data_IF_776455907288
#
_entry.id   IF_776455907288
#
_cell.length_a   1.000
_cell.length_b   1.000
_cell.length_c   1.000
_cell.angle_alpha   90.00
_cell.angle_beta   90.00
_cell.angle_gamma   90.00
#
_symmetry.space_group_name_H-M   'P 1'
#
loop_
_entity.id
_entity.type
_entity.pdbx_description
1 polymer ?
#
# COMPACT_ATOMS: atom_id res chain seq x y z
N UNK A 1 -15.76 5.74 -25.66
CA UNK A 1 -14.78 5.10 -25.54
C UNK A 1 -13.11 5.70 -24.97
N UNK A 2 -12.97 6.27 -25.77
CA UNK A 2 -11.51 7.25 -25.98
C UNK A 2 -11.68 8.16 -24.98
N UNK A 3 -12.37 8.94 -24.29
CA UNK A 3 -13.00 9.80 -23.29
C UNK A 3 -12.73 9.11 -21.97
N UNK A 4 -13.17 8.23 -21.77
CA UNK A 4 -13.06 7.27 -20.49
C UNK A 4 -11.73 6.88 -20.24
N UNK A 5 -10.87 6.23 -21.44
CA UNK A 5 -9.67 5.85 -21.41
C UNK A 5 -8.40 7.23 -20.58
N UNK A 6 -9.12 8.11 -21.82
CA UNK A 6 -8.46 9.71 -21.49
C UNK A 6 -8.44 10.18 -20.16
N UNK A 7 -9.57 9.91 -19.40
CA UNK A 7 -10.23 10.44 -18.09
C UNK A 7 -9.37 9.36 -17.55
N UNK A 8 -9.04 8.14 -16.98
CA UNK A 8 -8.42 7.30 -16.50
C UNK A 8 -6.48 7.65 -16.41
N UNK A 9 -6.18 7.55 -17.67
CA UNK A 9 -4.92 8.02 -18.30
C UNK A 9 -4.76 9.88 -17.15
N UNK A 10 -5.61 10.31 -17.00
CA UNK A 10 -5.64 11.67 -16.70
C UNK A 10 -5.54 11.74 -14.98
N UNK A 11 -6.47 10.97 -14.68
CA UNK A 11 -6.39 10.43 -13.37
C UNK A 11 -5.43 9.71 -12.54
N UNK A 12 -4.51 8.70 -13.09
CA UNK A 12 -3.37 8.41 -12.96
C UNK A 12 -2.16 8.87 -13.17
N UNK A 13 -2.15 10.28 -14.04
CA UNK A 13 -1.23 10.41 -14.55
C UNK A 13 -0.47 12.13 -13.56
N UNK A 14 -0.56 12.52 -12.21
CA UNK A 14 -0.10 13.50 -11.51
C UNK A 14 -0.47 13.80 -10.30
N UNK A 15 -0.59 12.76 -9.53
CA UNK A 15 -0.82 12.78 -8.09
C UNK A 15 0.67 12.69 -7.37
N UNK A 16 1.47 13.93 -7.42
CA UNK A 16 2.53 14.14 -6.64
C UNK A 16 2.22 13.11 -5.03
N UNK A 17 3.45 12.26 -4.74
CA UNK A 17 3.11 11.79 -3.44
C UNK A 17 2.57 12.71 -2.88
N UNK A 18 1.25 12.56 -2.46
CA UNK A 18 0.76 13.62 -0.94
C UNK A 18 1.99 13.64 -0.10
N UNK A 19 2.32 13.91 0.51
CA UNK A 19 3.52 13.78 1.89
C UNK A 19 2.02 13.33 3.08
N UNK A 20 1.64 12.35 3.09
CA UNK A 20 -0.01 11.77 3.92
C UNK A 20 0.85 10.37 5.08
N UNK A 21 1.91 10.02 4.76
CA UNK A 21 2.45 9.13 5.53
C UNK A 21 2.95 9.72 7.42
N UNK A 22 2.88 9.06 7.77
CA UNK A 22 3.12 9.06 9.35
C UNK A 22 3.59 10.38 9.52
N UNK A 23 2.88 11.34 10.05
CA UNK A 23 3.55 12.75 10.63
C UNK A 23 3.56 12.97 12.17
N UNK A 24 4.77 13.50 12.43
CA UNK A 24 4.17 14.23 13.96
C UNK A 24 3.43 14.74 14.25
N UNK A 25 2.43 14.18 14.64
CA UNK A 25 1.25 15.33 16.05
C UNK A 25 2.03 15.92 16.65
N UNK A 26 2.93 15.24 17.63
CA UNK A 26 2.92 15.80 18.58
C UNK A 26 4.17 14.71 19.39
N UNK A 27 5.11 16.01 20.20
CA UNK A 27 6.19 15.15 20.96
C UNK A 27 6.19 15.53 22.51
N UNK A 28 6.85 14.79 23.42
CA UNK A 28 6.93 15.64 25.22
C UNK A 28 8.29 14.74 25.08
N UNK A 29 9.30 15.05 25.38
CA UNK A 29 8.91 16.95 25.36
C UNK A 29 8.87 17.48 24.28
N UNK A 30 8.13 18.67 24.14
CA UNK A 30 7.65 20.10 23.31
C UNK A 30 8.56 20.30 22.45
N UNK A 31 9.12 20.19 21.09
CA UNK A 31 10.11 20.87 19.82
C UNK A 31 10.09 22.26 20.61
N UNK A 32 11.62 22.42 20.64
CA UNK A 32 12.00 24.01 21.36
C UNK A 32 11.90 23.87 22.50
N UNK A 33 11.27 23.13 23.57
CA UNK A 33 10.88 22.99 24.97
C UNK A 33 12.41 23.18 25.66
N UNK A 34 12.10 23.83 26.92
CA UNK A 34 13.11 24.17 27.54
C UNK A 34 13.06 22.97 28.97
N UNK A 35 13.01 21.64 29.55
CA UNK A 35 12.69 20.81 30.59
C UNK A 35 13.42 21.34 31.41
N UNK A 36 13.27 21.37 33.19
CA UNK A 36 14.17 21.47 34.12
C UNK A 36 14.77 20.38 34.52
N UNK A 37 14.12 19.25 34.80
CA UNK A 37 15.09 17.87 35.20
C UNK A 37 14.84 17.24 33.51
N UNK A 38 15.81 16.23 33.52
CA UNK A 38 15.69 15.21 32.87
C UNK A 38 14.73 14.40 32.59
N UNK A 39 13.66 14.34 31.71
CA UNK A 39 12.78 13.88 31.71
C UNK A 39 12.75 11.72 31.22
N UNK A 40 11.82 11.19 31.80
CA UNK A 40 12.01 9.76 32.25
C UNK A 40 11.66 9.08 30.75
N UNK A 41 11.41 9.73 29.84
CA UNK A 41 10.98 9.33 28.25
C UNK A 41 10.96 10.23 27.28
N UNK A 42 10.90 10.12 26.24
CA UNK A 42 10.63 10.65 24.99
C UNK A 42 9.50 10.11 23.82
N UNK A 43 8.43 10.95 24.22
CA UNK A 43 7.14 10.26 23.48
C UNK A 43 7.07 10.97 22.25
N UNK A 44 6.23 10.61 21.46
CA UNK A 44 6.12 10.91 19.50
C UNK A 44 4.54 10.17 19.55
N UNK A 45 3.78 11.43 19.44
CA UNK A 45 2.25 10.96 19.01
C UNK A 45 2.23 10.95 17.13
N UNK A 46 1.77 10.32 16.47
CA UNK A 46 2.18 10.30 15.08
C UNK A 46 0.26 10.30 14.64
N UNK A 47 0.11 10.77 13.05
CA UNK A 47 -0.99 10.85 12.69
C UNK A 47 -1.72 9.48 12.33
N UNK A 48 -0.95 8.12 12.74
CA UNK A 48 -1.53 7.10 12.22
C UNK A 48 -0.43 6.27 13.37
N UNK A 49 -1.38 4.53 12.96
CA UNK A 49 -0.21 3.97 13.88
C UNK A 49 1.10 3.68 13.03
N UNK A 50 2.22 3.05 13.72
CA UNK A 50 3.80 2.90 13.43
C UNK A 50 4.31 1.65 13.61
N UNK A 51 4.98 1.71 13.00
CA UNK A 51 5.90 0.01 13.47
C UNK A 51 7.17 0.48 13.76
N UNK A 52 7.81 0.30 14.70
CA UNK A 52 9.23 1.00 15.72
C UNK A 52 10.03 -0.38 15.39
N UNK A 53 11.63 0.08 15.00
CA UNK A 53 12.65 -0.21 14.69
C UNK A 53 13.70 0.04 15.74
N UNK A 54 14.59 -1.28 16.01
CA UNK A 54 15.60 -0.86 17.45
C UNK A 54 16.15 0.45 16.93
N UNK A 55 16.52 1.21 15.73
CA UNK A 55 16.92 1.97 15.37
C UNK A 55 15.67 3.47 15.32
N UNK A 56 15.18 3.14 15.76
CA UNK A 56 13.62 4.35 15.51
C UNK A 56 13.97 5.61 16.49
N UNK A 57 14.41 5.21 17.28
CA UNK A 57 15.08 6.82 17.94
C UNK A 57 16.07 6.73 17.85
N UNK A 58 16.88 8.25 17.65
CA UNK A 58 18.48 8.11 17.64
C UNK A 58 18.39 10.12 18.29
N UNK A 59 19.03 9.70 19.85
CA UNK A 59 18.93 10.69 20.80
C UNK A 59 21.03 11.07 20.58
N UNK A 60 20.83 12.44 20.31
CA UNK A 60 21.98 13.41 20.42
C UNK A 60 22.11 14.27 21.58
N UNK A 61 23.34 14.13 22.56
CA UNK A 61 23.21 15.19 23.74
C UNK A 61 23.80 16.24 23.17
N UNK A 62 24.17 17.48 23.98
CA UNK A 62 25.30 18.38 23.57
C UNK A 62 26.50 18.60 23.23
N UNK A 63 26.94 17.37 23.21
CA UNK A 63 28.50 17.27 22.96
C UNK A 63 28.26 17.06 21.38
N UNK A 64 27.18 16.20 20.81
CA UNK A 64 26.58 15.83 19.76
C UNK A 64 27.32 14.45 19.24
N UNK A 65 27.63 13.46 20.76
CA UNK A 65 27.60 12.20 20.69
C UNK A 65 26.15 11.67 20.95
N UNK A 66 26.07 10.39 20.06
CA UNK A 66 25.07 9.49 20.47
C UNK A 66 25.00 8.87 21.91
N UNK A 67 23.35 9.13 22.25
CA UNK A 67 22.75 8.87 23.91
C UNK A 67 22.44 7.24 23.37
N UNK A 68 23.16 6.20 24.31
CA UNK A 68 22.39 5.03 24.27
C UNK A 68 21.36 5.07 25.07
N UNK A 69 19.76 4.91 24.22
CA UNK A 69 18.67 4.52 25.24
C UNK A 69 18.45 3.25 24.23
N UNK A 70 17.15 2.75 25.56
CA UNK A 70 16.49 1.30 25.46
C UNK A 70 15.82 1.13 23.80
N UNK A 71 15.50 -0.29 23.66
CA UNK A 71 14.57 -0.47 22.34
C UNK A 71 12.88 0.73 22.69
N UNK A 72 12.86 1.00 21.43
CA UNK A 72 11.58 1.74 21.80
C UNK A 72 10.14 0.92 21.64
N UNK A 73 9.54 1.44 22.46
CA UNK A 73 7.86 0.81 22.21
C UNK A 73 7.08 1.77 22.28
N UNK A 74 5.63 1.19 22.09
CA UNK A 74 4.67 1.58 22.23
C UNK A 74 4.24 2.28 23.61
N UNK A 75 3.45 3.31 23.17
CA UNK A 75 2.42 3.44 24.74
C UNK A 75 1.44 2.16 24.90
N UNK A 76 1.06 2.49 25.79
CA UNK A 76 -0.09 1.29 26.25
C UNK A 76 -0.91 1.36 25.49
N UNK A 77 -1.52 0.54 24.62
CA UNK A 77 -3.47 0.45 24.07
C UNK A 77 -2.22 1.57 22.66
N UNK A 78 -1.92 2.26 22.45
CA UNK A 78 -2.07 2.84 21.40
C UNK A 78 -0.59 2.89 20.29
N UNK A 79 -1.08 2.13 19.04
CA UNK A 79 0.29 1.92 18.25
C UNK A 79 0.23 3.38 17.48
N UNK A 80 -0.23 4.43 17.44
CA UNK A 80 0.14 5.72 16.94
C UNK A 80 0.93 6.59 17.84
N UNK A 81 1.22 5.95 18.56
CA UNK A 81 2.39 6.81 20.36
C UNK A 81 3.35 5.22 20.25
N UNK A 82 4.79 6.11 20.07
CA UNK A 82 6.35 5.64 20.36
C UNK A 82 6.70 6.58 21.26
N UNK A 83 7.40 5.16 22.04
CA UNK A 83 8.36 5.98 23.28
C UNK A 83 9.42 5.42 23.79
N UNK A 84 10.59 6.01 24.08
CA UNK A 84 11.82 5.81 24.73
C UNK A 84 12.50 6.03 25.63
N UNK A 85 12.52 5.76 26.46
CA UNK A 85 13.49 5.65 27.83
C UNK A 85 14.68 6.57 27.67
N UNK A 86 14.81 7.26 28.79
CA UNK A 86 16.05 8.33 28.75
C UNK A 86 16.63 7.85 30.00
N UNK A 87 18.36 7.42 30.01
CA UNK A 87 18.97 7.41 31.34
C UNK A 87 18.82 8.71 32.19
N UNK A 88 18.61 8.24 33.49
CA UNK A 88 18.53 8.88 34.59
C UNK A 88 19.06 10.47 34.70
N UNK A 89 20.80 10.28 34.06
CA UNK A 89 21.78 11.23 34.06
C UNK A 89 22.06 11.57 32.79
N UNK A 90 21.72 13.00 32.17
CA UNK A 90 21.61 13.45 31.21
C UNK A 90 22.64 15.10 31.81
N UNK A 91 23.59 15.70 30.87
CA UNK A 91 23.89 16.48 31.26
C UNK A 91 22.84 17.82 30.81
N UNK A 92 23.20 18.77 31.24
CA UNK A 92 22.44 20.08 30.83
C UNK A 92 23.03 20.53 29.18
N UNK A 93 21.87 21.05 28.58
CA UNK A 93 22.12 21.55 27.45
C UNK A 93 20.89 21.30 26.55
N UNK A 94 21.22 21.16 24.59
CA UNK A 94 20.24 20.88 23.99
C UNK A 94 20.53 19.42 23.30
N UNK A 95 19.32 18.72 23.40
CA UNK A 95 19.51 17.67 22.95
C UNK A 95 18.40 17.71 21.47
N UNK A 96 19.03 16.72 20.29
CA UNK A 96 18.34 16.72 19.40
C UNK A 96 18.01 15.12 19.11
N UNK A 97 16.41 14.83 18.84
CA UNK A 97 15.97 13.90 18.71
C UNK A 97 15.37 13.49 17.62
N UNK A 98 16.14 12.86 16.84
CA UNK A 98 16.14 12.45 15.25
C UNK A 98 14.82 10.91 15.32
N UNK A 99 13.86 10.54 14.62
CA UNK A 99 13.16 9.08 14.84
C UNK A 99 13.29 9.00 13.25
N UNK A 100 13.14 7.65 13.08
CA UNK A 100 12.45 7.17 11.41
C UNK A 100 11.67 5.94 11.96
N UNK A 101 10.30 5.89 11.23
CA UNK A 101 9.34 4.78 11.56
C UNK A 101 8.74 4.88 10.71
N UNK A 102 8.00 3.37 10.26
CA UNK A 102 6.92 2.47 8.98
C UNK A 102 5.67 2.78 9.22
N UNK A 103 4.89 3.93 8.54
CA UNK A 103 3.87 3.85 8.59
C UNK A 103 3.04 2.72 8.51
N UNK A 104 1.75 2.74 8.86
CA UNK A 104 0.59 1.95 8.50
C UNK A 104 0.06 1.33 6.87
N UNK A 105 1.12 1.93 5.84
CA UNK A 105 0.89 1.92 4.64
C UNK A 105 2.72 1.40 4.17
N UNK A 106 2.95 0.83 4.96
CA UNK A 106 4.68 0.59 4.88
C UNK A 106 5.42 1.19 4.42
N UNK A 107 5.11 2.69 4.17
CA UNK A 107 6.36 3.61 4.10
C UNK A 107 7.35 4.26 5.25
N UNK A 108 8.22 4.93 5.09
CA UNK A 108 9.50 5.52 6.01
C UNK A 108 9.25 6.56 5.88
N UNK A 109 8.69 7.24 7.17
CA UNK A 109 8.93 8.27 7.70
C UNK A 109 10.12 8.60 8.92
N UNK A 110 10.47 10.08 8.38
CA UNK A 110 11.66 10.43 9.21
C UNK A 110 11.32 11.45 9.92
N UNK A 111 12.02 12.32 10.88
CA UNK A 111 11.78 13.42 11.27
C UNK A 111 12.76 14.06 12.17
N UNK A 112 13.27 14.95 12.79
CA UNK A 112 14.14 15.75 13.81
C UNK A 112 13.30 16.91 14.79
N UNK A 113 13.61 16.91 15.80
CA UNK A 113 13.21 17.94 17.12
C UNK A 113 14.45 18.04 17.77
N UNK A 114 14.14 19.61 18.40
CA UNK A 114 15.23 19.76 19.70
C UNK A 114 14.43 19.90 20.69
N UNK A 115 15.17 19.41 22.28
CA UNK A 115 14.39 20.34 23.06
C UNK A 115 15.96 20.45 24.27
N UNK A 116 15.50 21.16 25.25
CA UNK A 116 16.71 21.57 26.14
C UNK A 116 16.53 21.01 27.94
N UNK A 117 17.80 20.59 28.60
CA UNK A 117 17.49 20.26 30.10
C UNK A 117 18.36 21.56 30.88
N UNK A 118 17.60 21.96 31.29
CA UNK A 118 18.22 23.36 32.15
C UNK A 118 18.27 24.49 31.32
N UNK A 119 19.55 24.79 30.76
CA UNK A 119 19.67 25.91 29.59
C UNK A 119 19.96 25.28 28.06
N UNK A 120 19.31 25.79 26.95
CA UNK A 120 20.16 25.48 25.67
C UNK A 120 21.26 25.63 25.74
N UNK A 121 22.10 24.65 24.25
CA UNK A 121 22.94 24.80 24.32
C UNK A 121 23.92 26.05 23.90
N UNK A 122 25.10 26.73 23.22
CA UNK A 122 25.33 27.70 22.86
C UNK A 122 25.09 27.27 21.13
N UNK A 123 26.02 25.73 20.58
CA UNK A 123 25.39 26.06 19.49
C UNK A 123 24.37 24.51 19.73
N UNK A 124 23.52 24.10 18.86
CA UNK A 124 22.56 22.71 19.40
C UNK A 124 23.40 21.63 18.11
N UNK A 125 23.19 20.22 18.79
CA UNK A 125 23.77 19.24 18.09
C UNK A 125 22.91 19.15 16.50
N UNK A 126 23.78 19.21 15.49
CA UNK A 126 22.95 18.84 14.22
C UNK A 126 22.09 18.06 14.34
N UNK A 127 21.13 18.37 14.00
CA UNK A 127 20.34 17.08 13.44
C UNK A 127 20.90 16.22 12.02
N UNK A 128 20.66 14.80 12.53
CA UNK A 128 21.18 14.12 11.50
C UNK A 128 20.03 14.16 10.01
N UNK A 129 21.40 14.86 9.32
CA UNK A 129 20.47 14.84 7.65
C UNK A 129 19.86 13.44 6.92
N UNK A 130 18.59 13.10 7.89
CA UNK A 130 18.06 11.57 7.03
C UNK A 130 17.77 12.14 6.03
N UNK A 131 18.26 11.51 4.86
CA UNK A 131 18.09 11.91 3.49
C UNK A 131 16.70 11.61 3.02
N UNK A 132 15.76 11.51 3.64
CA UNK A 132 14.60 10.64 3.16
C UNK A 132 14.55 9.34 2.56
N UNK A 133 13.82 8.94 2.03
CA UNK A 133 13.69 7.66 0.70
C UNK A 133 15.14 7.92 -0.33
N UNK A 134 15.94 6.91 -0.28
CA UNK A 134 17.00 7.10 -0.94
C UNK A 134 16.23 6.90 -2.74
N UNK A 135 16.22 8.41 -3.45
CA UNK A 135 15.92 8.57 -4.79
C UNK A 135 15.35 7.07 -5.88
N UNK A 136 16.76 6.32 -5.62
CA UNK A 136 16.89 5.17 -7.17
C UNK A 136 15.99 4.00 -6.38
N UNK A 137 16.09 3.67 -5.09
CA UNK A 137 15.34 3.11 -4.28
C UNK A 137 14.21 2.51 -4.39
N UNK A 138 13.39 4.18 -3.70
CA UNK A 138 12.19 4.68 -3.71
C UNK A 138 11.40 4.65 -4.93
N UNK A 139 12.01 4.77 -6.29
CA UNK A 139 11.59 5.28 -7.37
C UNK A 139 11.61 3.17 -8.31
N UNK A 140 12.73 2.81 -8.19
CA UNK A 140 12.21 1.08 -8.06
C UNK A 140 11.12 0.49 -7.20
N UNK A 141 11.61 0.85 -5.96
CA UNK A 141 10.48 0.12 -5.07
C UNK A 141 8.58 0.55 -5.86
N UNK A 142 8.54 1.94 -5.71
CA UNK A 142 7.36 2.03 -6.74
C UNK A 142 7.07 2.27 -7.69
N UNK A 143 7.91 1.66 -8.62
CA UNK A 143 7.60 1.36 -10.07
C UNK A 143 6.63 -0.39 -9.56
N UNK A 144 7.82 -1.19 -9.18
CA UNK A 144 7.48 -2.52 -9.12
C UNK A 144 6.17 -2.62 -8.20
N UNK A 145 5.75 -1.56 -7.26
CA UNK A 145 4.34 -1.24 -6.70
C UNK A 145 3.37 -0.96 -7.93
N UNK A 146 3.53 -0.48 -8.14
CA UNK A 146 2.25 -0.25 -9.88
C UNK A 146 2.02 -1.04 -10.45
N UNK A 147 3.57 -1.91 -10.74
CA UNK A 147 3.11 -2.92 -11.74
C UNK A 147 2.71 -4.17 -11.33
N UNK A 148 2.79 -4.59 -10.08
CA UNK A 148 1.75 -5.25 -8.84
C UNK A 148 0.43 -5.25 -9.20
N UNK A 149 0.24 -4.33 -8.93
CA UNK A 149 -1.48 -3.51 -8.71
C UNK A 149 -1.91 -3.41 -10.54
N UNK A 150 -1.82 -3.31 -10.97
CA UNK A 150 -2.00 -3.48 -12.34
C UNK A 150 -1.87 -4.81 -12.66
N UNK A 151 -0.94 -5.81 -12.27
CA UNK A 151 -0.14 -6.89 -13.10
C UNK A 151 -1.62 -7.86 -12.29
N UNK A 152 -2.00 -7.84 -10.92
CA UNK A 152 -3.11 -8.65 -10.24
C UNK A 152 -4.92 -8.09 -10.67
N UNK A 153 -4.55 -6.66 -10.74
CA UNK A 153 -5.79 -6.54 -11.91
C UNK A 153 -5.86 -7.09 -13.30
N UNK A 154 -5.19 -7.06 -13.78
CA UNK A 154 -5.18 -7.83 -14.92
C UNK A 154 -5.37 -9.44 -15.03
N UNK A 155 -4.54 -9.74 -13.96
CA UNK A 155 -4.64 -11.92 -14.00
C UNK A 155 -5.74 -12.07 -13.20
N UNK A 156 -6.14 -11.36 -12.34
CA UNK A 156 -7.53 -11.44 -11.10
C UNK A 156 -8.69 -11.15 -11.82
N UNK A 157 -8.79 -10.09 -12.92
CA UNK A 157 -9.92 -9.34 -13.79
C UNK A 157 -10.06 -10.21 -15.17
N UNK A 158 -8.90 -10.98 -15.49
CA UNK A 158 -9.07 -12.34 -16.92
C UNK A 158 -9.35 -13.24 -16.48
N UNK A 159 -8.99 -13.59 -15.27
CA UNK A 159 -9.66 -14.89 -14.88
C UNK A 159 -10.77 -15.21 -14.54
N UNK A 160 -11.18 -14.18 -13.82
CA UNK A 160 -12.66 -14.11 -13.51
C UNK A 160 -13.51 -14.04 -14.65
N UNK A 161 -13.41 -13.16 -15.34
CA UNK A 161 -14.25 -12.87 -17.46
C UNK A 161 -13.82 -14.11 -17.84
N UNK A 162 -13.27 -15.38 -17.97
CA UNK A 162 -13.11 -16.36 -18.21
C UNK A 162 -14.09 -17.00 -17.48
N UNK A 163 -14.36 -17.33 -16.01
CA UNK A 163 -14.72 -18.10 -15.19
C UNK A 163 -16.86 -17.66 -14.97
N UNK A 164 -16.79 -16.57 -15.56
CA UNK A 164 -17.73 -15.83 -14.66
C UNK A 164 -18.33 -15.55 -16.72
N UNK A 165 -18.02 -14.99 -17.44
CA UNK A 165 -18.73 -14.31 -18.25
C UNK A 165 -18.63 -15.29 -19.93
N UNK A 166 -17.58 -16.28 -19.56
CA UNK A 166 -17.41 -17.69 -20.45
C UNK A 166 -17.28 -17.35 -22.16
N UNK A 167 -16.62 -16.62 -22.43
CA UNK A 167 -16.34 -16.69 -23.55
C UNK A 167 -16.32 -17.81 -24.55
N UNK A 168 -16.37 -17.54 -25.54
CA UNK A 168 -16.49 -19.03 -26.45
C UNK A 168 -15.27 -19.24 -27.10
N UNK A 169 -13.81 -18.30 -27.20
CA UNK A 169 -12.92 -18.45 -27.75
C UNK A 169 -12.06 -17.95 -26.33
N UNK A 170 -11.01 -18.45 -26.05
CA UNK A 170 -10.46 -17.96 -24.20
C UNK A 170 -8.50 -17.88 -25.20
N UNK A 171 -8.14 -18.69 -26.41
CA UNK A 171 -7.02 -18.06 -26.60
C UNK A 171 -6.35 -16.85 -26.95
N UNK A 172 -7.25 -16.17 -26.77
CA UNK A 172 -6.33 -14.63 -27.26
C UNK A 172 -6.48 -14.15 -25.35
N UNK A 173 -7.02 -14.97 -24.49
CA UNK A 173 -6.59 -14.52 -22.76
C UNK A 173 -5.44 -14.94 -22.17
N UNK A 174 -4.89 -15.80 -23.08
CA UNK A 174 -3.76 -16.37 -22.48
C UNK A 174 -2.67 -15.79 -22.45
N UNK A 175 -2.38 -14.72 -23.00
CA UNK A 175 -1.79 -13.41 -23.10
C UNK A 175 -1.46 -12.60 -21.79
N UNK A 176 -3.07 -12.11 -21.71
CA UNK A 176 -3.19 -10.96 -20.65
C UNK A 176 -2.57 -12.16 -19.36
N UNK A 177 -3.39 -13.28 -19.14
CA UNK A 177 -3.07 -13.95 -17.85
C UNK A 177 -1.47 -14.17 -17.80
N UNK A 178 -1.12 -14.80 -18.84
CA UNK A 178 0.60 -14.95 -18.57
C UNK A 178 1.14 -13.62 -18.14
N UNK A 179 0.98 -12.52 -19.22
CA UNK A 179 1.74 -11.42 -18.95
C UNK A 179 1.13 -10.60 -17.36
N UNK A 180 -0.05 -10.98 -16.82
CA UNK A 180 -0.37 -10.49 -15.62
C UNK A 180 0.39 -11.20 -14.38
N UNK A 181 0.33 -12.66 -14.67
CA UNK A 181 0.87 -13.68 -13.91
C UNK A 181 2.47 -13.32 -13.65
N UNK A 182 3.40 -13.36 -14.86
CA UNK A 182 4.94 -12.28 -15.08
C UNK A 182 5.19 -11.68 -14.57
N UNK A 183 4.32 -10.41 -14.52
CA UNK A 183 4.33 -8.99 -14.16
C UNK A 183 4.21 -9.29 -12.61
N UNK A 184 3.71 -9.65 -12.27
CA UNK A 184 3.34 -9.89 -10.90
C UNK A 184 4.41 -10.57 -10.10
N UNK A 185 4.35 -11.81 -10.55
CA UNK A 185 5.95 -12.38 -9.69
C UNK A 185 7.11 -11.48 -9.69
N UNK A 186 7.35 -11.09 -11.05
CA UNK A 186 8.60 -10.35 -10.89
C UNK A 186 8.99 -9.14 -10.31
N UNK A 187 7.05 -8.76 -10.18
CA UNK A 187 7.45 -7.16 -9.24
C UNK A 187 7.12 -7.68 -7.90
N UNK A 188 6.58 -8.38 -7.40
CA UNK A 188 6.36 -9.24 -6.04
C UNK A 188 8.06 -9.67 -5.68
N UNK A 189 9.02 -10.30 -6.35
CA UNK A 189 10.57 -10.19 -6.30
C UNK A 189 11.24 -8.86 -5.84
N UNK A 190 11.02 -8.16 -7.15
CA UNK A 190 11.46 -7.09 -6.81
C UNK A 190 11.06 -6.42 -5.28
N UNK A 191 9.81 -6.25 -5.19
CA UNK A 191 9.65 -5.43 -3.94
C UNK A 191 10.29 -6.03 -2.40
N UNK A 192 10.51 -7.69 -2.88
CA UNK A 192 10.83 -8.36 -1.39
C UNK A 192 11.88 -7.71 -1.26
N UNK A 193 12.68 -8.24 -2.86
CA UNK A 193 14.74 -7.36 -2.46
C UNK A 193 14.81 -6.22 -1.66
N UNK A 194 14.25 -5.40 -2.51
CA UNK A 194 14.01 -3.91 -1.92
C UNK A 194 13.40 -3.38 -0.89
N UNK A 195 12.68 -4.44 -0.32
CA UNK A 195 12.10 -4.05 1.08
C UNK A 195 13.23 -3.17 1.79
N UNK A 196 14.43 -3.76 2.56
CA UNK A 196 15.18 -3.62 3.66
C UNK A 196 15.80 -2.20 3.03
N UNK A 197 16.43 -1.93 1.70
CA UNK A 197 17.23 -0.64 1.58
C UNK A 197 15.89 0.23 1.35
N UNK A 198 14.67 -0.18 1.36
CA UNK A 198 13.48 1.15 1.59
C UNK A 198 13.53 1.36 2.55
N UNK A 199 13.00 0.73 3.50
CA UNK A 199 12.82 0.82 4.93
C UNK A 199 13.62 1.47 5.44
N UNK A 200 15.11 1.31 5.24
CA UNK A 200 16.11 2.04 5.95
C UNK A 200 16.80 3.28 4.76
N UNK A 201 16.21 3.87 3.83
CA UNK A 201 16.48 4.48 2.99
C UNK A 201 18.02 4.06 2.85
N UNK A 202 18.40 3.18 2.35
CA UNK A 202 19.75 3.04 1.62
C UNK A 202 19.96 2.71 -0.18
N UNK A 203 20.73 2.72 -0.36
CA UNK A 203 20.63 2.41 -1.70
C UNK A 203 20.45 0.94 -2.31
N UNK A 204 20.37 0.93 -3.29
CA UNK A 204 19.97 -0.79 -3.82
C UNK A 204 20.70 -2.11 -3.75
N UNK A 205 22.48 -1.21 -3.34
CA UNK A 205 22.94 -2.58 -2.56
C UNK A 205 23.01 -2.72 -1.11
N UNK A 206 22.17 -1.96 -0.84
CA UNK A 206 21.69 -2.31 0.97
C UNK A 206 21.17 -3.72 1.07
N UNK A 207 20.12 -4.37 0.09
CA UNK A 207 19.82 -5.42 0.02
C UNK A 207 21.22 -6.36 1.09
N UNK A 208 22.25 -6.20 0.32
CA UNK A 208 23.68 -6.89 0.97
C UNK A 208 23.68 -7.22 2.71
N UNK A 209 22.87 -6.35 3.29
CA UNK A 209 22.90 -6.38 4.59
C UNK A 209 21.75 -7.20 4.95
N UNK A 210 22.25 -8.06 5.03
CA UNK A 210 21.21 -9.63 6.37
C UNK A 210 20.54 -9.62 7.16
N UNK A 211 21.30 -8.74 7.95
CA UNK A 211 19.78 -8.05 9.53
C UNK A 211 19.21 -7.44 9.34
N UNK A 212 19.27 -6.52 7.98
CA UNK A 212 17.82 -5.38 7.69
C UNK A 212 17.44 -5.90 7.06
N UNK A 213 17.55 -7.36 6.21
CA UNK A 213 16.85 -7.95 5.01
C UNK A 213 15.60 -8.92 6.30
N UNK A 214 16.76 -9.31 7.28
CA UNK A 214 15.74 -10.41 8.23
C UNK A 214 14.73 -9.64 8.58
N UNK A 215 15.51 -8.18 9.38
CA UNK A 215 14.06 -7.74 10.02
C UNK A 215 13.25 -7.28 9.29
N UNK A 216 12.97 -6.88 7.76
CA UNK A 216 12.50 -6.18 7.05
C UNK A 216 11.81 -7.55 6.64
N UNK A 217 11.97 -8.99 6.04
CA UNK A 217 11.11 -9.84 6.17
C UNK A 217 10.16 -10.69 7.37
N UNK A 218 10.37 -9.89 8.48
CA UNK A 218 10.28 -10.88 9.60
C UNK A 218 9.21 -9.64 10.03
N UNK A 219 8.87 -8.48 9.07
CA UNK A 219 7.98 -7.26 9.55
C UNK A 219 6.63 -8.20 8.46
N UNK A 220 5.41 -7.00 9.36
CA UNK A 220 4.42 -7.39 8.80
C UNK A 220 4.08 -7.39 7.14
N UNK A 221 4.67 -6.29 6.10
CA UNK A 221 4.75 -5.71 5.05
C UNK A 221 5.73 -7.00 4.46
N UNK A 222 6.89 -7.18 5.07
CA UNK A 222 7.61 -8.73 4.57
C UNK A 222 7.18 -10.05 4.51
N UNK A 223 6.11 -10.17 5.80
CA UNK A 223 5.47 -11.31 5.58
C UNK A 223 4.37 -11.57 4.07
N UNK A 224 3.63 -9.89 4.55
CA UNK A 224 2.63 -10.19 3.42
C UNK A 224 2.91 -10.18 1.53
N UNK A 225 4.39 -9.72 1.88
CA UNK A 225 4.68 -10.00 0.45
C UNK A 225 5.31 -11.49 0.09
N UNK A 226 6.13 -12.12 1.24
CA UNK A 226 6.21 -13.88 0.77
C UNK A 226 5.09 -14.78 1.00
N UNK A 227 3.67 -14.06 1.66
CA UNK A 227 2.72 -14.93 1.15
C UNK A 227 2.21 -14.40 -0.57
N UNK A 228 1.99 -13.22 -0.84
CA UNK A 228 1.91 -12.91 -2.33
C UNK A 228 2.85 -13.67 -3.32
N UNK A 229 4.12 -13.69 -2.90
CA UNK A 229 4.64 -14.75 -3.71
C UNK A 229 4.47 -16.13 -4.07
N UNK A 230 4.25 -16.80 -2.61
CA UNK A 230 3.61 -18.34 -2.49
C UNK A 230 2.52 -18.33 -3.24
N UNK A 231 1.10 -17.76 -3.36
CA UNK A 231 0.23 -17.54 -3.76
C UNK A 231 0.22 -17.59 -5.48
N UNK A 232 1.29 -16.41 -6.17
CA UNK A 232 1.54 -16.33 -7.29
C UNK A 232 2.24 -17.54 -7.62
N UNK A 233 2.85 -18.04 -7.06
CA UNK A 233 3.63 -19.00 -7.41
C UNK A 233 2.43 -20.47 -8.09
N UNK A 234 1.94 -20.29 -7.05
CA UNK A 234 0.49 -21.71 -6.78
C UNK A 234 -0.54 -21.06 -7.74
N UNK A 235 -1.22 -19.77 -7.80
CA UNK A 235 -1.83 -19.31 -9.54
C UNK A 235 -1.05 -19.79 -10.72
N UNK A 236 0.30 -19.57 -10.38
CA UNK A 236 0.84 -20.43 -12.01
C UNK A 236 1.00 -21.65 -12.60
N UNK A 237 1.24 -22.28 -11.20
CA UNK A 237 1.06 -23.83 -11.26
C UNK A 237 -0.79 -24.38 -11.76
N UNK A 238 -1.87 -23.77 -11.33
CA UNK A 238 -3.03 -24.08 -11.48
C UNK A 238 -3.35 -23.51 -12.90
N UNK A 239 -2.49 -22.36 -13.59
CA UNK A 239 -3.03 -21.83 -14.97
C UNK A 239 -2.11 -22.81 -15.43
N UNK A 240 -0.96 -23.24 -15.14
CA UNK A 240 -0.05 -24.52 -16.07
C UNK A 240 -1.01 -25.80 -16.22
N UNK A 241 -2.10 -26.23 -15.24
CA UNK A 241 -2.23 -27.43 -14.88
C UNK A 241 -3.83 -27.12 -15.84
N UNK A 242 -4.02 -26.01 -16.05
CA UNK A 242 -5.45 -25.65 -16.83
C UNK A 242 -5.25 -25.40 -18.50
N UNK A 243 -3.94 -25.00 -18.87
CA UNK A 243 -3.61 -24.88 -20.15
C UNK A 243 -3.26 -26.04 -20.76
N UNK A 244 -2.89 -27.23 -19.87
CA UNK A 244 -2.24 -28.68 -20.59
C UNK A 244 -3.81 -29.78 -20.35
N UNK A 245 -4.96 -28.79 -20.18
CA UNK A 245 -6.71 -29.65 -20.32
C UNK A 245 -6.49 -29.78 -21.53
N UNK A 246 -7.37 -30.67 -22.60
CA UNK A 246 -7.63 -30.79 -24.09
C UNK A 246 -8.71 -30.61 -24.22
N UNK A 247 -9.78 -30.49 -22.86
CA UNK A 247 -11.20 -30.45 -23.38
C UNK A 247 -11.56 -29.12 -22.43
N UNK A 248 -12.29 -28.41 -23.43
CA UNK A 248 -12.66 -26.85 -23.13
C UNK A 248 -14.01 -27.01 -22.98
N UNK A 249 -14.14 -28.09 -21.38
CA UNK A 249 -15.29 -28.08 -20.95
C UNK A 249 -16.00 -26.63 -19.94
N UNK A 250 -17.15 -26.32 -19.22
CA UNK A 250 -17.42 -25.63 -18.45
C UNK A 250 -15.92 -25.60 -17.24
N UNK A 251 -16.09 -24.61 -16.45
CA UNK A 251 -15.01 -24.70 -15.53
C UNK A 251 -15.62 -25.57 -14.26
N UNK A 252 -14.54 -26.44 -13.55
CA UNK A 252 -15.35 -27.31 -12.62
C UNK A 252 -15.37 -26.41 -10.98
N UNK A 253 -16.68 -26.63 -10.51
CA UNK A 253 -16.58 -25.91 -9.00
C UNK A 253 -15.34 -25.55 -8.42
N UNK A 254 -14.82 -26.79 -8.10
CA UNK A 254 -13.24 -26.88 -7.76
C UNK A 254 -12.67 -25.80 -8.03
N UNK A 255 -12.22 -25.62 -9.69
CA UNK A 255 -11.32 -24.51 -9.79
C UNK A 255 -11.77 -23.54 -9.58
N UNK A 256 -13.46 -22.98 -9.40
CA UNK A 256 -14.01 -21.69 -9.52
C UNK A 256 -13.38 -21.32 -8.09
N UNK A 257 -13.50 -22.57 -7.23
CA UNK A 257 -13.01 -22.49 -5.37
C UNK A 257 -11.80 -22.12 -5.47
N UNK A 258 -10.62 -22.96 -6.13
CA UNK A 258 -9.50 -22.10 -5.89
C UNK A 258 -8.69 -21.25 -6.63
N UNK A 259 -9.97 -20.22 -7.65
CA UNK A 259 -9.89 -19.47 -7.72
C UNK A 259 -9.77 -18.34 -7.20
N UNK A 260 -11.10 -18.50 -7.13
CA UNK A 260 -11.97 -17.30 -5.61
C UNK A 260 -10.79 -17.64 -4.30
N UNK A 261 -10.16 -18.02 -3.61
CA UNK A 261 -9.24 -18.58 -2.34
C UNK A 261 -7.96 -17.79 -2.93
N UNK A 262 -7.22 -18.25 -4.18
CA UNK A 262 -6.21 -17.48 -4.76
C UNK A 262 -6.46 -15.89 -4.67
N UNK A 263 -7.52 -15.19 -5.37
CA UNK A 263 -7.55 -13.84 -5.69
C UNK A 263 -7.74 -13.31 -4.19
N UNK A 264 -8.63 -13.97 -3.23
CA UNK A 264 -8.94 -13.00 -2.08
C UNK A 264 -7.66 -13.39 -1.23
N UNK A 265 -7.08 -14.33 -1.11
CA UNK A 265 -5.59 -14.61 -0.85
C UNK A 265 -4.50 -13.41 -1.16
N UNK A 266 -4.58 -12.99 -2.45
CA UNK A 266 -3.56 -12.18 -2.94
C UNK A 266 -4.17 -10.72 -2.57
N UNK A 267 -5.26 -10.74 -3.17
CA UNK A 267 -6.18 -9.57 -2.20
C UNK A 267 -5.71 -9.05 -0.54
N UNK A 268 -6.16 -10.03 -0.06
CA UNK A 268 -5.63 -10.10 1.90
C UNK A 268 -4.14 -9.73 1.82
N UNK A 269 -3.38 -10.10 0.81
CA UNK A 269 -1.77 -9.38 1.15
C UNK A 269 -1.18 -7.88 1.08
N UNK A 270 -2.56 -7.53 0.16
CA UNK A 270 -2.24 -5.91 0.09
C UNK A 270 -3.07 -5.14 1.03
N UNK A 271 -4.16 -5.71 1.91
CA UNK A 271 -5.21 -5.06 2.84
C UNK A 271 -4.31 -5.17 4.06
N UNK A 272 -3.13 -6.52 4.33
CA UNK A 272 -2.51 -6.65 5.41
C UNK A 272 -1.12 -5.86 5.55
N UNK A 273 -0.55 -5.09 4.33
CA UNK A 273 0.73 -4.69 4.32
C UNK A 273 0.36 -2.82 4.56
N UNK A 274 -1.26 -2.42 4.30
CA UNK A 274 -1.70 -1.07 4.10
C UNK A 274 -2.26 -0.67 5.02
N UNK A 275 -2.88 0.62 4.84
CA UNK A 275 -3.57 1.30 6.51
C UNK A 275 -4.97 -0.01 7.07
N UNK A 276 -5.69 -0.24 6.26
CA UNK A 276 -6.70 -1.46 6.75
C UNK A 276 -6.48 -2.70 7.70
N UNK A 277 -5.06 -2.85 8.39
CA UNK A 277 -4.84 -3.55 9.23
C UNK A 277 -4.27 -2.90 10.28
N UNK A 278 -4.66 -1.36 10.26
CA UNK A 278 -4.18 -1.08 11.49
C UNK A 278 -5.35 0.55 11.57
N UNK A 279 -5.60 1.10 12.82
CA UNK A 279 -6.47 1.47 13.73
C UNK A 279 -7.76 1.16 13.94
N UNK A 280 -8.92 2.26 13.93
CA UNK A 280 -10.29 1.23 14.36
C UNK A 280 -11.35 0.60 13.11
N UNK A 281 -11.40 -0.56 13.69
CA UNK A 281 -12.39 -1.48 12.82
C UNK A 281 -11.43 -2.41 12.10
N UNK A 282 -10.33 -2.80 12.51
CA UNK A 282 -9.76 -3.61 11.37
C UNK A 282 -10.10 -4.87 11.16
N UNK A 283 -10.68 -5.40 11.47
CA UNK A 283 -11.52 -6.76 10.57
C UNK A 283 -12.48 -5.99 9.41
N UNK A 284 -13.50 -5.00 9.73
CA UNK A 284 -14.41 -4.42 8.78
C UNK A 284 -13.91 -3.77 7.64
N UNK A 285 -12.00 -3.46 8.00
CA UNK A 285 -10.98 -2.24 6.89
C UNK A 285 -10.41 -3.47 6.15
N UNK A 286 -10.11 -4.13 6.64
CA UNK A 286 -9.62 -5.27 5.69
C UNK A 286 -10.44 -5.88 4.82
N UNK A 287 -11.74 -6.60 5.26
CA UNK A 287 -12.96 -6.82 4.44
C UNK A 287 -12.98 -6.17 3.24
N UNK A 288 -13.39 -4.39 3.49
CA UNK A 288 -13.93 -3.66 2.61
C UNK A 288 -12.63 -3.44 1.79
N UNK A 289 -11.50 -3.32 2.07
CA UNK A 289 -10.30 -3.19 1.10
C UNK A 289 -9.82 -4.43 0.27
N UNK A 290 -10.43 -5.86 0.72
CA UNK A 290 -10.16 -7.10 -0.39
C UNK A 290 -11.50 -6.76 -1.25
N UNK A 291 -12.38 -6.68 -0.75
CA UNK A 291 -13.72 -6.26 -1.86
C UNK A 291 -13.51 -5.36 -2.77
N UNK A 292 -12.80 -3.98 -2.35
CA UNK A 292 -12.67 -3.20 -3.26
C UNK A 292 -11.26 -3.37 -4.11
N UNK A 293 -10.45 -4.22 -3.93
CA UNK A 293 -9.80 -4.49 -4.50
C UNK A 293 -10.40 -5.76 -5.54
N UNK A 294 -10.77 -6.32 -5.26
CA UNK A 294 -11.53 -7.60 -6.06
C UNK A 294 -12.69 -7.21 -7.22
N UNK A 295 -13.38 -5.97 -6.61
CA UNK A 295 -14.16 -5.15 -7.36
C UNK A 295 -13.49 -4.32 -8.46
N UNK A 296 -12.38 -4.10 -8.20
CA UNK A 296 -11.10 -3.65 -8.91
C UNK A 296 -10.77 -4.09 -10.07
N UNK A 297 -10.53 -5.52 -9.66
CA UNK A 297 -9.92 -6.17 -10.97
C UNK A 297 -11.12 -6.75 -11.97
N UNK A 298 -12.38 -7.35 -11.01
CA UNK A 298 -13.09 -7.66 -11.95
C UNK A 298 -13.48 -6.43 -12.89
N UNK A 299 -14.01 -5.28 -12.36
CA UNK A 299 -14.30 -4.16 -13.21
C UNK A 299 -13.23 -4.26 -14.76
N UNK A 300 -11.91 -3.69 -14.23
CA UNK A 300 -11.07 -3.20 -15.48
C UNK A 300 -10.57 -3.97 -15.92
N UNK A 301 -9.86 -5.25 -15.29
CA UNK A 301 -9.45 -6.38 -15.81
C UNK A 301 -10.20 -7.33 -16.73
N UNK A 302 -11.23 -6.84 -15.82
CA UNK A 302 -12.60 -7.88 -16.90
C UNK A 302 -12.67 -7.29 -18.24
N UNK A 303 -12.55 -5.77 -18.21
CA UNK A 303 -12.99 -4.84 -19.42
C UNK A 303 -11.56 -4.82 -20.24
N UNK A 304 -10.39 -5.43 -19.89
CA UNK A 304 -9.42 -5.86 -20.37
C UNK A 304 -9.56 -6.91 -21.28
N UNK A 305 -10.11 -7.63 -20.70
CA UNK A 305 -10.36 -8.87 -21.36
C UNK A 305 -11.49 -9.09 -21.91
N UNK A 306 -12.56 -8.61 -22.05
CA UNK A 306 -13.42 -8.29 -23.28
C UNK A 306 -13.08 -7.41 -24.53
N UNK A 307 -12.33 -6.51 -24.38
CA UNK A 307 -11.59 -5.89 -25.08
C UNK A 307 -10.84 -6.52 -26.16
N UNK A 308 -9.77 -7.38 -25.39
CA UNK A 308 -9.36 -8.55 -26.05
C UNK A 308 -9.74 -9.67 -26.69
N UNK A 309 -11.27 -10.01 -26.16
CA UNK A 309 -11.47 -10.77 -26.82
C UNK A 309 -12.85 -10.17 -28.44
N UNK A 310 -13.28 -9.12 -27.90
CA UNK A 310 -13.84 -8.50 -28.90
C UNK A 310 -13.12 -8.06 -30.22
N UNK A 311 -11.73 -7.60 -30.53
CA UNK A 311 -10.63 -7.24 -30.99
C UNK A 311 -9.89 -8.59 -32.01
N UNK A 312 -9.54 -9.39 -30.83
CA UNK A 312 -8.74 -10.73 -31.10
C UNK A 312 -9.28 -12.06 -31.14
N UNK A 313 -10.18 -12.66 -31.09
CA UNK A 313 -11.12 -13.83 -31.32
C UNK A 313 -11.19 -13.53 -32.45
N UNK A 314 -10.99 -14.66 -32.80
CA UNK A 314 -11.60 -15.16 -34.88
C UNK A 314 -13.40 -14.97 -35.00
N UNK A 315 -13.82 -14.74 -33.79
CA UNK A 315 -16.02 -14.88 -33.85
C UNK A 315 -16.01 -14.03 -33.15
N UNK A 316 -16.74 -13.02 -32.99
CA UNK A 316 -17.34 -11.94 -32.38
C UNK A 316 -18.11 -12.67 -31.09
N UNK A 317 -18.11 -12.26 -29.66
CA UNK A 317 -17.99 -12.63 -28.45
C UNK A 317 -19.49 -13.01 -28.31
N UNK A 318 -20.52 -14.25 -28.10
CA UNK A 318 -21.60 -14.15 -27.84
C UNK A 318 -22.46 -12.70 -27.05
N UNK A 319 -23.40 -12.13 -27.50
CA UNK A 319 -23.90 -11.00 -26.40
C UNK A 319 -24.33 -11.45 -25.21
N UNK A 320 -24.72 -12.91 -25.02
CA UNK A 320 -25.26 -13.59 -23.73
C UNK A 320 -23.65 -13.23 -22.96
N UNK A 321 -22.33 -12.99 -23.20
CA UNK A 321 -21.11 -12.97 -22.32
C UNK A 321 -20.86 -11.14 -22.22
N UNK A 322 -21.38 -10.51 -23.18
CA UNK A 322 -21.68 -9.13 -23.12
C UNK A 322 -22.24 -8.58 -22.34
N UNK A 323 -23.13 -9.48 -21.77
CA UNK A 323 -24.58 -9.04 -20.29
C UNK A 323 -23.92 -9.96 -19.45
N UNK A 324 -23.34 -10.56 -19.41
CA UNK A 324 -22.84 -10.89 -18.23
C UNK A 324 -21.48 -10.24 -17.67
N UNK A 325 -20.50 -10.18 -18.43
CA UNK A 325 -19.73 -8.92 -18.25
C UNK A 325 -20.37 -7.43 -17.59
N UNK A 326 -21.45 -7.04 -18.10
CA UNK A 326 -22.28 -5.82 -18.23
C UNK A 326 -22.95 -5.74 -16.49
N UNK A 327 -23.21 -6.87 -16.47
CA UNK A 327 -24.02 -7.32 -14.89
C UNK A 327 -22.66 -7.31 -13.94
N UNK A 328 -21.57 -7.79 -14.52
CA UNK A 328 -20.31 -7.81 -13.28
C UNK A 328 -19.74 -6.52 -12.83
N UNK A 329 -19.35 -5.88 -14.04
CA UNK A 329 -19.17 -4.45 -14.49
C UNK A 329 -20.03 -3.63 -13.38
N UNK A 330 -21.13 -3.56 -13.39
CA UNK A 330 -22.18 -2.54 -12.86
C UNK A 330 -22.12 -2.97 -11.30
N UNK A 331 -22.36 -4.43 -10.82
CA UNK A 331 -22.08 -4.92 -9.21
C UNK A 331 -20.88 -4.34 -8.56
N UNK A 332 -19.52 -5.00 -9.80
CA UNK A 332 -18.33 -3.83 -9.12
C UNK A 332 -18.59 -2.82 -8.72
N UNK A 333 -18.93 -1.89 -9.67
CA UNK A 333 -19.25 -0.37 -9.70
C UNK A 333 -19.95 0.24 -8.24
N UNK A 334 -20.69 -0.13 -8.00
CA UNK A 334 -22.09 -0.98 -6.68
C UNK A 334 -21.13 -1.02 -5.47
N UNK A 335 -20.21 -1.70 -5.31
CA UNK A 335 -19.07 -2.16 -4.22
C UNK A 335 -18.24 -1.56 -4.51
N UNK A 336 -17.80 -0.93 -5.25
CA UNK A 336 -16.55 0.54 -5.18
C UNK A 336 -16.99 1.43 -4.65
N UNK A 337 -18.12 1.99 -4.97
CA UNK A 337 -18.92 2.93 -4.40
C UNK A 337 -18.50 2.99 -2.69
N UNK A 338 -19.69 1.90 -2.36
CA UNK A 338 -20.02 1.62 -1.10
C UNK A 338 -18.43 1.32 -0.17
N UNK A 339 -17.79 0.27 -0.75
CA UNK A 339 -16.24 0.28 -0.14
C UNK A 339 -15.54 1.81 -0.30
N UNK A 340 -15.74 2.31 -0.98
CA UNK A 340 -15.00 3.42 -1.58
C UNK A 340 -15.12 4.51 -0.34
N UNK A 341 -16.88 4.77 -0.07
CA UNK A 341 -17.24 5.49 0.96
C UNK A 341 -16.57 5.07 2.10
N UNK A 342 -17.07 3.58 2.95
CA UNK A 342 -16.42 3.74 3.85
C UNK A 342 -15.13 4.02 3.92
N UNK A 343 -13.94 3.64 3.52
CA UNK A 343 -12.97 3.82 3.67
C UNK A 343 -12.14 5.38 3.08
N UNK A 344 -12.80 5.75 2.72
CA UNK A 344 -13.28 7.22 2.69
C UNK A 344 -13.28 8.27 4.06
N UNK A 345 -14.45 7.74 4.76
CA UNK A 345 -14.92 8.04 6.00
C UNK A 345 -14.03 7.25 7.32
N UNK A 346 -13.66 6.74 7.09
CA UNK A 346 -12.71 6.00 8.13
C UNK A 346 -11.47 6.77 7.90
N UNK A 347 -10.89 6.99 6.46
CA UNK A 347 -9.43 7.87 6.33
C UNK A 347 -9.94 9.13 6.62
N UNK A 348 -10.62 10.14 6.19
CA UNK A 348 -10.98 11.81 6.58
C UNK A 348 -10.80 12.04 7.89
N UNK A 349 -11.53 11.33 9.12
CA UNK A 349 -12.02 11.43 10.27
C UNK A 349 -12.94 12.67 10.21
N UNK A 350 -12.19 14.14 9.86
CA UNK A 350 -13.49 14.93 9.58
C UNK A 350 -14.18 15.62 8.57
N UNK A 351 -14.63 16.28 8.44
CA UNK A 351 -15.13 17.29 7.22
C UNK A 351 -13.98 18.45 6.97
N UNK A 352 -13.49 18.62 7.43
CA UNK A 352 -12.21 20.12 7.50
C UNK A 352 -10.96 19.21 6.52
N UNK A 353 -10.72 17.91 6.95
CA UNK A 353 -9.56 17.18 6.20
C UNK A 353 -9.71 16.99 4.87
N UNK A 354 -11.09 17.32 4.32
CA UNK A 354 -11.76 16.98 3.05
C UNK A 354 -10.89 17.97 1.92
N UNK A 355 -11.03 19.40 2.46
CA UNK A 355 -10.27 20.31 1.96
C UNK A 355 -8.81 20.85 2.09
N UNK A 356 -8.73 20.63 3.39
CA UNK A 356 -7.54 21.26 4.42
C UNK A 356 -6.20 20.07 3.94
N UNK A 357 -6.83 18.99 3.66
CA UNK A 357 -5.29 17.87 3.21
C UNK A 357 -5.09 17.69 1.86
N UNK A 358 -3.97 17.11 1.86
CA UNK A 358 -3.17 16.55 0.47
C UNK A 358 -4.41 15.42 -0.04
N UNK A 359 -4.51 14.33 0.94
CA UNK A 359 -5.60 13.32 0.77
C UNK A 359 -6.91 13.90 0.32
N UNK A 360 -7.68 14.67 0.82
CA UNK A 360 -9.09 15.16 1.04
C UNK A 360 -9.07 15.79 -0.47
N UNK A 361 -7.96 16.59 -0.79
CA UNK A 361 -7.95 17.04 -2.10
C UNK A 361 -8.25 16.18 -3.27
N UNK A 362 -7.27 15.00 -3.25
CA UNK A 362 -6.93 13.35 -4.19
C UNK A 362 -8.24 12.96 -4.09
N UNK A 363 -9.13 12.54 -3.02
CA UNK A 363 -10.42 11.99 -2.88
C UNK A 363 -11.49 12.85 -3.78
N UNK A 364 -11.33 14.04 -3.54
CA UNK A 364 -12.26 15.06 -4.17
C UNK A 364 -12.28 15.03 -5.54
N UNK A 365 -11.32 15.10 -5.80
CA UNK A 365 -10.99 14.87 -7.57
C UNK A 365 -11.67 13.35 -8.08
N UNK A 366 -11.39 12.67 -7.08
CA UNK A 366 -11.85 11.38 -7.93
C UNK A 366 -13.03 10.67 -7.44
N UNK A 367 -13.70 11.90 -6.97
CA UNK A 367 -15.56 11.81 -6.74
C UNK A 367 -15.80 12.64 -7.48
N UNK A 368 -15.33 13.73 -8.20
CA UNK A 368 -15.73 14.13 -9.29
C UNK A 368 -15.55 13.55 -10.33
N UNK A 369 -14.14 12.91 -10.62
CA UNK A 369 -14.19 12.17 -11.70
C UNK A 369 -15.28 10.79 -11.86
N UNK A 370 -15.40 10.56 -11.05
CA UNK A 370 -16.80 9.27 -10.99
C UNK A 370 -17.92 10.00 -10.93
N UNK A 371 -18.60 10.74 -10.73
CA UNK A 371 -19.60 11.47 -11.67
C UNK A 371 -19.99 12.10 -12.48
N UNK A 372 -18.68 11.97 -12.74
CA UNK A 372 -18.36 12.49 -14.54
C UNK A 372 -18.55 10.81 -15.40
N UNK A 373 -18.08 10.24 -14.97
CA UNK A 373 -18.30 9.00 -15.09
C UNK A 373 -19.47 8.05 -15.26
N UNK A 374 -20.45 8.79 -14.07
CA UNK A 374 -21.63 8.02 -13.78
C UNK A 374 -22.81 8.96 -14.94
N UNK A 375 -22.47 10.29 -15.16
CA UNK A 375 -23.43 11.10 -15.63
C UNK A 375 -23.48 10.98 -17.44
N UNK A 376 -21.95 10.54 -17.87
CA UNK A 376 -21.35 9.79 -19.09
C UNK A 376 -21.90 8.49 -19.43
N UNK A 377 -22.28 7.78 -18.43
CA UNK A 377 -23.06 6.63 -18.47
C UNK A 377 -24.15 6.60 -18.56
N UNK A 378 -24.84 7.30 -17.84
CA UNK A 378 -26.22 7.88 -17.63
C UNK A 378 -26.90 8.61 -19.19
N UNK A 379 -26.06 9.40 -19.73
CA UNK A 379 -26.41 10.02 -20.95
C UNK A 379 -26.20 9.20 -22.40
N UNK A 380 -25.27 7.99 -22.10
CA UNK A 380 -25.15 6.47 -23.31
C UNK A 380 -26.33 5.81 -23.12
N UNK A 381 -27.15 5.34 -22.18
CA UNK A 381 -28.27 4.92 -22.21
C UNK A 381 -29.57 6.02 -23.20
#
# INVERSE_FOLDING_TARGET
>A
MLLGGALILLLLGSASPAGAHAALRGSDPEDGSVVETVPDQVTLTFTESVALMDDSFRVYGPDNRRVHVEEPRHADGRSDTALVDLPDKLADGTYTIAWRVISADSHPASGAFTFSIGEPSPTPPAAPTDPGEHPVTASLYNTARYLAYVAAVLLVGAAAFVALCRPTDTVPLRLPLLTGWWTLLVSTLVLLVLRAPFESAAPPSGVLDTAAVSRALSGRPGIALLARLALTLVAGFVLLRLARRREPGRTPAAHLAVGIVLSVGLALTWAAAEHASAGIQVPVAMTSSVVHLLATACWLGGLVALLVTLFRATTPPPTATVIRFSRLAFLSVVVLAVTGVYQSWRGLGSWDALTGTPYGKILTAKLVAVALLLAAAGLSR
#
